data_IF_730542629396
#
_entry.id   IF_730542629396
#
_cell.length_a   1.000
_cell.length_b   1.000
_cell.length_c   1.000
_cell.angle_alpha   90.00
_cell.angle_beta   90.00
_cell.angle_gamma   90.00
#
_symmetry.space_group_name_H-M   'P 1'
#
loop_
_entity.id
_entity.type
_entity.pdbx_description
1 polymer ?
#
# COMPACT_ATOMS: atom_id res chain seq x y z
N UNK A 1 9.57 66.25 52.17
CA UNK A 1 8.13 66.00 51.63
C UNK A 1 8.38 65.29 50.32
N UNK A 2 7.27 64.99 49.83
CA UNK A 2 8.18 64.20 48.55
C UNK A 2 7.34 64.94 47.14
N UNK A 3 8.22 65.36 46.29
CA UNK A 3 7.53 65.44 44.98
C UNK A 3 8.26 64.44 43.72
N UNK A 4 7.36 63.94 43.04
CA UNK A 4 7.66 63.10 42.12
C UNK A 4 8.76 63.74 40.67
N UNK A 5 9.67 63.27 40.58
CA UNK A 5 9.95 63.09 39.15
C UNK A 5 10.11 62.18 38.35
N UNK A 6 8.93 62.13 37.30
CA UNK A 6 8.91 60.90 36.22
C UNK A 6 10.32 61.10 35.00
N UNK A 7 10.56 60.24 34.92
CA UNK A 7 12.00 59.93 33.92
C UNK A 7 11.22 59.09 32.86
N UNK A 8 11.85 59.48 31.92
CA UNK A 8 11.20 59.33 30.69
C UNK A 8 12.05 57.65 30.12
N UNK A 9 11.02 56.66 30.15
CA UNK A 9 11.73 55.38 29.27
C UNK A 9 12.43 55.13 27.50
N UNK A 10 13.84 55.12 27.38
CA UNK A 10 14.24 54.88 26.34
C UNK A 10 13.60 53.56 25.80
N UNK A 11 13.87 53.79 24.49
CA UNK A 11 13.43 52.93 23.59
C UNK A 11 14.93 52.00 23.42
N UNK A 12 14.93 51.14 23.28
CA UNK A 12 16.15 49.86 22.86
C UNK A 12 15.58 49.35 21.86
N UNK A 13 16.27 49.77 20.85
CA UNK A 13 16.43 49.02 19.22
C UNK A 13 17.14 47.52 19.64
N UNK A 14 16.53 46.35 19.79
CA UNK A 14 16.65 45.37 19.44
C UNK A 14 17.22 44.53 17.78
N UNK A 15 18.38 44.42 17.45
CA UNK A 15 18.58 44.51 15.76
C UNK A 15 17.67 42.74 15.60
N UNK A 16 16.82 42.77 14.40
CA UNK A 16 15.99 41.44 14.04
C UNK A 16 17.64 40.88 13.35
N UNK A 17 17.12 39.27 14.47
CA UNK A 17 17.54 38.10 13.74
C UNK A 17 17.02 37.47 12.83
N UNK A 18 18.09 37.37 11.73
CA UNK A 18 18.12 36.40 10.14
C UNK A 18 17.17 35.66 10.48
N UNK A 19 16.31 35.53 9.15
CA UNK A 19 15.45 34.03 9.13
C UNK A 19 16.15 33.08 9.26
N UNK A 20 15.71 31.96 9.39
CA UNK A 20 16.33 30.35 8.57
C UNK A 20 16.18 31.00 7.04
N UNK A 21 17.10 30.19 6.81
CA UNK A 21 17.13 30.10 4.67
C UNK A 21 16.38 29.06 4.38
N UNK A 22 15.19 29.53 3.72
CA UNK A 22 14.70 28.82 2.74
C UNK A 22 15.51 27.55 2.02
N UNK A 23 15.49 26.16 2.81
CA UNK A 23 15.53 24.99 2.18
C UNK A 23 15.22 24.84 0.47
N UNK A 24 15.19 24.98 -0.60
CA UNK A 24 14.66 24.34 -1.38
C UNK A 24 13.68 23.03 -1.44
N UNK A 25 13.00 22.54 -1.90
CA UNK A 25 11.98 21.95 -1.95
C UNK A 25 13.26 20.63 -2.28
N UNK A 26 13.21 19.39 -1.59
CA UNK A 26 13.67 18.37 -2.25
C UNK A 26 13.01 18.01 -3.57
N UNK A 27 14.12 18.03 -4.59
CA UNK A 27 13.84 17.24 -5.74
C UNK A 27 13.11 15.97 -5.47
N UNK A 28 11.75 15.86 -5.92
CA UNK A 28 11.09 14.51 -5.95
C UNK A 28 12.14 13.26 -6.70
N UNK A 29 11.99 12.16 -5.81
CA UNK A 29 12.70 11.25 -6.63
C UNK A 29 12.13 10.65 -8.01
N UNK A 30 12.53 10.49 -8.95
CA UNK A 30 12.41 9.75 -10.22
C UNK A 30 11.79 8.67 -10.44
N UNK A 31 10.69 8.70 -9.61
CA UNK A 31 9.25 8.26 -9.74
C UNK A 31 8.92 7.51 -11.08
N UNK A 32 9.14 6.41 -11.33
CA UNK A 32 8.62 5.86 -12.77
C UNK A 32 6.99 6.55 -13.25
N UNK A 33 6.90 6.86 -14.04
CA UNK A 33 5.79 7.92 -14.80
C UNK A 33 5.30 7.43 -15.09
N UNK A 34 3.36 7.05 -14.85
CA UNK A 34 2.17 6.16 -16.04
C UNK A 34 2.37 7.03 -16.88
N UNK A 35 2.12 6.72 -18.08
CA UNK A 35 1.87 7.81 -19.24
C UNK A 35 0.28 8.44 -18.75
N UNK A 36 -0.15 9.34 -18.92
CA UNK A 36 -2.11 9.58 -18.97
C UNK A 36 -2.71 8.50 -19.23
N UNK A 37 -2.19 7.93 -20.18
CA UNK A 37 -3.49 6.99 -21.04
C UNK A 37 -3.27 5.69 -19.46
N UNK A 38 -2.56 5.47 -18.95
CA UNK A 38 -2.57 4.22 -18.44
C UNK A 38 -3.16 4.67 -16.83
N UNK A 39 -3.15 6.02 -16.41
CA UNK A 39 -3.43 7.08 -15.47
C UNK A 39 -4.58 6.84 -15.71
N UNK A 40 -5.27 7.02 -16.40
CA UNK A 40 -6.71 7.21 -16.78
C UNK A 40 -7.49 5.68 -17.31
N UNK A 41 -6.90 4.96 -17.14
CA UNK A 41 -7.07 3.83 -17.27
C UNK A 41 -7.33 2.97 -15.75
N UNK A 42 -6.52 3.48 -14.80
CA UNK A 42 -6.48 2.94 -13.29
C UNK A 42 -7.79 3.57 -13.18
N UNK A 43 -8.28 5.04 -13.23
CA UNK A 43 -9.42 5.41 -12.57
C UNK A 43 -10.54 5.06 -13.17
N UNK A 44 -10.74 4.83 -14.68
CA UNK A 44 -11.60 3.81 -15.35
C UNK A 44 -12.09 2.61 -14.95
N UNK A 45 -11.01 1.54 -14.21
CA UNK A 45 -11.50 0.38 -13.47
C UNK A 45 -12.49 0.94 -12.11
N UNK A 46 -11.95 1.79 -11.25
CA UNK A 46 -13.31 2.49 -10.34
C UNK A 46 -14.43 2.71 -10.55
N UNK A 47 -14.53 3.95 -12.02
CA UNK A 47 -15.51 4.11 -12.19
C UNK A 47 -16.49 3.18 -12.85
N UNK A 48 -16.00 2.47 -13.60
CA UNK A 48 -16.96 0.84 -13.84
C UNK A 48 -17.28 0.15 -13.04
N UNK A 49 -16.18 -0.61 -11.98
CA UNK A 49 -16.53 -0.97 -10.69
C UNK A 49 -17.94 -0.22 -10.36
N UNK A 50 -17.85 0.71 -9.84
CA UNK A 50 -18.43 1.73 -9.02
C UNK A 50 -19.61 2.91 -9.73
N UNK A 51 -19.67 2.54 -10.61
CA UNK A 51 -20.73 3.71 -11.78
C UNK A 51 -21.91 3.65 -10.91
N UNK A 52 -22.30 2.33 -10.41
CA UNK A 52 -24.12 2.79 -9.62
C UNK A 52 -23.52 3.83 -8.77
N UNK A 53 -23.22 3.39 -7.41
CA UNK A 53 -22.42 4.38 -6.68
C UNK A 53 -21.86 5.48 -6.90
N UNK A 54 -21.19 6.20 -7.43
CA UNK A 54 -21.01 7.13 -8.29
C UNK A 54 -21.88 8.13 -8.94
N UNK A 55 -23.00 7.25 -9.46
CA UNK A 55 -24.04 8.16 -10.01
C UNK A 55 -25.64 8.18 -8.88
N UNK A 56 -24.76 7.70 -7.30
CA UNK A 56 -26.26 7.60 -6.61
C UNK A 56 -26.28 8.72 -5.50
N UNK A 57 -27.49 9.65 -6.12
CA UNK A 57 -28.17 10.30 -5.08
C UNK A 57 -27.26 10.93 -3.33
N UNK A 58 -27.12 9.75 -2.84
CA UNK A 58 -26.78 9.19 -1.76
C UNK A 58 -25.37 9.30 -1.09
N UNK A 59 -24.48 9.17 -2.21
CA UNK A 59 -23.67 9.52 -2.47
C UNK A 59 -22.52 10.28 -1.44
N UNK A 60 -22.65 11.42 -1.26
CA UNK A 60 -22.59 12.37 -0.61
C UNK A 60 -22.52 12.53 0.48
N UNK A 61 -23.78 12.02 1.35
CA UNK A 61 -24.11 11.64 2.40
C UNK A 61 -23.21 10.66 3.00
N UNK A 62 -23.36 9.54 2.52
CA UNK A 62 -22.39 8.14 2.91
C UNK A 62 -20.77 8.60 3.20
N UNK A 63 -20.36 9.38 2.08
CA UNK A 63 -19.19 9.97 2.18
C UNK A 63 -19.13 10.86 3.11
N UNK A 64 -19.73 11.57 3.76
CA UNK A 64 -19.79 12.76 5.30
C UNK A 64 -19.57 11.66 5.98
N UNK A 65 -20.27 10.55 6.16
CA UNK A 65 -20.78 9.40 7.10
C UNK A 65 -19.19 8.90 7.26
N UNK A 66 -18.15 8.56 6.22
CA UNK A 66 -17.23 7.78 6.31
C UNK A 66 -16.38 8.35 6.50
N UNK A 67 -15.91 10.52 6.33
CA UNK A 67 -15.22 10.86 6.86
C UNK A 67 -15.01 11.41 8.24
N UNK A 68 -16.45 11.11 8.85
CA UNK A 68 -17.17 11.00 10.16
C UNK A 68 -15.89 10.34 11.03
N UNK A 69 -16.54 9.43 10.50
CA UNK A 69 -15.45 7.85 11.48
C UNK A 69 -14.00 7.61 11.36
N UNK A 70 -13.60 8.12 10.27
CA UNK A 70 -12.24 8.31 10.00
C UNK A 70 -11.50 9.36 10.48
N UNK A 71 -12.27 10.32 10.61
CA UNK A 71 -11.94 11.56 11.77
C UNK A 71 -11.88 11.25 13.48
N UNK A 72 -12.83 10.28 13.64
CA UNK A 72 -12.87 9.70 14.21
C UNK A 72 -12.43 8.83 14.54
N UNK A 73 -11.58 8.45 14.19
CA UNK A 73 -11.26 6.94 14.10
C UNK A 73 -11.66 5.88 14.67
N UNK A 74 -13.04 5.89 14.31
CA UNK A 74 -13.97 4.72 14.24
C UNK A 74 -14.21 3.81 12.84
N UNK A 75 -12.80 3.13 12.38
CA UNK A 75 -12.60 2.15 11.82
C UNK A 75 -13.62 1.37 11.30
N UNK A 76 -13.81 0.75 12.59
CA UNK A 76 -15.41 -0.09 12.26
C UNK A 76 -16.76 0.13 11.94
N UNK A 77 -16.99 1.47 12.20
CA UNK A 77 -17.67 2.43 11.21
C UNK A 77 -17.50 2.68 10.15
N UNK A 78 -16.31 2.81 9.84
CA UNK A 78 -16.24 3.38 8.19
C UNK A 78 -15.93 2.52 7.40
N UNK A 79 -15.65 0.91 7.72
CA UNK A 79 -15.61 -0.18 6.61
C UNK A 79 -16.30 -1.21 7.59
N UNK A 80 -17.31 -1.51 8.24
CA UNK A 80 -18.01 -2.22 8.91
C UNK A 80 -19.03 -2.84 7.88
N UNK A 81 -19.77 -2.14 7.05
CA UNK A 81 -20.53 -2.23 6.22
C UNK A 81 -20.17 -2.31 4.54
N UNK A 82 -20.57 -2.86 3.69
CA UNK A 82 -20.30 -3.40 2.21
C UNK A 82 -20.56 -1.69 1.22
N UNK A 83 -21.76 -1.64 1.70
CA UNK A 83 -22.04 0.22 0.97
C UNK A 83 -21.05 1.10 1.19
N UNK A 84 -20.72 1.31 2.39
CA UNK A 84 -19.40 2.02 3.18
C UNK A 84 -18.51 1.86 1.71
N UNK A 85 -17.97 0.36 2.14
CA UNK A 85 -16.44 0.05 1.47
C UNK A 85 -16.50 0.44 -0.03
N UNK A 86 -17.67 0.14 -0.59
CA UNK A 86 -17.39 0.55 -2.28
C UNK A 86 -17.63 2.48 -2.29
N UNK A 87 -18.28 3.22 -1.83
CA UNK A 87 -17.99 4.38 -1.42
C UNK A 87 -17.04 5.25 -1.05
N UNK A 88 -16.26 4.31 -0.44
CA UNK A 88 -14.61 4.52 0.06
C UNK A 88 -13.68 4.38 -1.00
N UNK A 89 -13.67 2.57 -1.87
CA UNK A 89 -13.52 2.65 -2.99
C UNK A 89 -13.36 3.07 -3.80
N UNK A 90 -14.74 4.11 -4.50
CA UNK A 90 -14.85 4.87 -5.65
C UNK A 90 -14.46 6.09 -5.12
N UNK A 91 -14.24 6.43 -3.52
CA UNK A 91 -13.91 7.92 -3.68
C UNK A 91 -12.33 8.03 -2.95
N UNK A 92 -11.79 7.23 -2.22
CA UNK A 92 -10.41 7.45 -2.05
C UNK A 92 -9.04 6.87 -2.50
N UNK A 93 -9.50 5.11 -3.16
CA UNK A 93 -8.71 4.47 -3.79
C UNK A 93 -8.19 5.04 -5.30
N UNK A 94 -8.86 5.32 -5.86
CA UNK A 94 -8.40 5.95 -7.07
C UNK A 94 -7.11 6.61 -7.42
N UNK A 95 -7.11 7.96 -6.02
CA UNK A 95 -6.02 8.54 -6.13
C UNK A 95 -4.97 7.68 -5.52
N UNK A 96 -4.77 6.42 -4.69
CA UNK A 96 -4.08 5.86 -3.60
C UNK A 96 -3.39 4.64 -5.03
N UNK A 97 -4.39 4.31 -5.90
CA UNK A 97 -4.07 3.47 -6.53
C UNK A 97 -2.83 3.90 -7.87
N UNK A 98 -2.91 4.99 -7.91
CA UNK A 98 -2.10 5.84 -9.20
C UNK A 98 -0.79 5.72 -7.74
N UNK A 99 -1.36 6.50 -6.94
CA UNK A 99 0.03 6.52 -6.06
C UNK A 99 1.01 5.37 -5.82
N UNK A 100 0.11 4.63 -5.12
CA UNK A 100 0.90 3.16 -5.44
C UNK A 100 1.72 2.42 -6.48
N UNK A 101 1.24 2.54 -7.97
CA UNK A 101 1.61 2.26 -8.60
C UNK A 101 2.81 3.01 -8.95
N UNK A 102 2.80 4.15 -9.18
CA UNK A 102 4.31 4.86 -8.74
C UNK A 102 5.23 4.64 -8.09
N UNK A 103 4.55 4.54 -6.90
CA UNK A 103 5.35 3.39 -5.84
C UNK A 103 6.27 2.44 -5.89
N UNK A 104 5.22 1.55 -6.52
CA UNK A 104 5.89 0.34 -7.19
C UNK A 104 7.12 0.39 -7.87
N UNK A 105 6.38 1.03 -9.04
CA UNK A 105 7.26 1.85 -10.17
C UNK A 105 8.90 2.28 -9.73
N UNK A 106 8.74 2.72 -8.83
CA UNK A 106 10.35 3.30 -7.79
C UNK A 106 11.04 2.66 -6.92
N UNK A 107 10.26 1.13 -6.81
CA UNK A 107 10.99 0.11 -6.37
C UNK A 107 10.56 -1.10 -6.83
N UNK A 108 11.33 -0.83 -8.32
CA UNK A 108 10.97 -1.61 -9.01
C UNK A 108 12.71 -2.97 -9.15
N UNK A 109 13.62 -2.00 -8.90
CA UNK A 109 15.17 -2.83 -8.82
C UNK A 109 15.10 -4.11 -7.69
N UNK A 110 14.23 -3.36 -6.75
CA UNK A 110 14.34 -4.36 -5.22
C UNK A 110 12.78 -5.44 -5.67
N UNK A 111 11.84 -5.12 -6.52
CA UNK A 111 11.06 -6.20 -6.73
C UNK A 111 11.68 -7.23 -7.71
N UNK A 112 12.07 -6.92 -8.93
CA UNK A 112 13.49 -7.70 -10.01
C UNK A 112 14.04 -8.13 -8.74
N UNK A 113 14.77 -7.58 -7.79
CA UNK A 113 15.75 -8.33 -6.88
C UNK A 113 14.88 -10.11 -5.95
N UNK A 114 13.88 -9.33 -5.75
CA UNK A 114 13.12 -10.06 -4.95
C UNK A 114 12.22 -11.21 -6.32
N UNK A 115 11.81 -11.43 -7.17
CA UNK A 115 11.98 -12.15 -7.85
C UNK A 115 13.27 -13.43 -8.40
N UNK A 116 13.92 -12.68 -8.63
CA UNK A 116 15.44 -13.32 -8.83
C UNK A 116 15.63 -14.24 -7.54
N UNK A 117 15.49 -13.36 -6.49
CA UNK A 117 15.76 -14.57 -5.06
C UNK A 117 14.99 -15.45 -4.94
N UNK A 118 13.43 -15.14 -5.44
CA UNK A 118 12.46 -16.34 -5.47
C UNK A 118 12.61 -17.74 -6.64
N UNK A 119 12.87 -17.69 -7.80
CA UNK A 119 13.49 -18.08 -8.82
C UNK A 119 14.23 -19.36 -8.56
N UNK A 120 15.64 -18.63 -7.45
CA UNK A 120 16.73 -19.82 -6.89
C UNK A 120 16.46 -20.78 -6.23
N UNK A 121 15.25 -20.25 -4.78
CA UNK A 121 14.56 -20.94 -3.94
C UNK A 121 14.21 -22.02 -4.35
N UNK A 122 13.33 -22.16 -5.34
CA UNK A 122 12.69 -23.20 -5.76
C UNK A 122 13.51 -24.27 -6.85
N UNK A 123 14.20 -23.72 -7.56
CA UNK A 123 15.54 -24.96 -8.04
C UNK A 123 16.43 -25.73 -6.88
N UNK A 124 16.81 -24.81 -5.99
CA UNK A 124 17.32 -25.58 -4.51
C UNK A 124 15.78 -26.55 -4.10
N UNK A 125 14.85 -27.10 -4.43
CA UNK A 125 14.04 -27.32 -3.56
C UNK A 125 13.59 -28.41 -4.77
N UNK A 126 13.83 -28.35 -5.96
CA UNK A 126 13.56 -29.02 -6.89
C UNK A 126 15.06 -30.36 -7.35
N UNK A 127 15.93 -30.25 -6.75
CA UNK A 127 16.90 -30.64 -7.18
C UNK A 127 17.22 -32.02 -5.77
N UNK A 128 16.57 -32.13 -4.84
CA UNK A 128 16.45 -33.02 -3.72
C UNK A 128 15.65 -34.11 -3.84
N UNK A 129 14.62 -34.22 -4.99
CA UNK A 129 13.38 -35.30 -5.35
C UNK A 129 14.32 -36.01 -7.04
N UNK A 130 14.92 -36.73 -6.63
CA UNK A 130 15.21 -37.44 -7.87
C UNK A 130 13.83 -38.24 -8.48
N UNK A 131 12.98 -38.24 -8.73
CA UNK A 131 12.39 -38.58 -10.17
C UNK A 131 12.18 -38.11 -11.61
N UNK A 132 12.04 -39.22 -12.32
CA UNK A 132 12.71 -39.30 -13.72
C UNK A 132 11.50 -38.26 -14.57
N UNK A 133 11.91 -37.86 -15.43
CA UNK A 133 11.13 -37.02 -16.88
C UNK A 133 9.94 -37.95 -17.80
N UNK A 134 8.89 -37.20 -18.03
CA UNK A 134 8.30 -37.66 -18.82
C UNK A 134 8.00 -36.49 -20.05
N UNK A 135 8.35 -36.46 -21.03
CA UNK A 135 7.57 -35.17 -22.00
C UNK A 135 6.49 -35.54 -22.37
N UNK A 136 5.78 -34.04 -22.50
CA UNK A 136 4.72 -33.83 -23.08
C UNK A 136 3.61 -33.33 -22.12
N UNK A 137 3.74 -31.44 -22.23
CA UNK A 137 2.38 -30.91 -23.04
C UNK A 137 2.95 -29.28 -23.60
N UNK A 138 3.01 -29.35 -24.83
CA UNK A 138 3.10 -28.21 -25.94
C UNK A 138 2.05 -26.70 -25.57
N UNK A 139 2.01 -26.51 -24.23
CA UNK A 139 1.25 -24.99 -24.15
C UNK A 139 2.49 -23.93 -23.70
N UNK A 140 2.71 -22.95 -23.85
CA UNK A 140 3.53 -21.74 -23.86
C UNK A 140 3.34 -21.34 -22.37
N UNK A 141 3.96 -22.06 -21.73
CA UNK A 141 3.77 -21.53 -20.38
C UNK A 141 4.95 -21.02 -20.08
N UNK A 142 4.63 -19.62 -20.01
CA UNK A 142 5.77 -18.71 -19.48
C UNK A 142 6.75 -19.17 -18.19
N UNK A 143 7.50 -18.89 -18.06
CA UNK A 143 8.42 -19.91 -16.99
C UNK A 143 8.10 -19.11 -15.83
N UNK A 144 7.67 -20.02 -14.58
CA UNK A 144 7.56 -19.46 -13.68
C UNK A 144 8.57 -18.66 -12.79
N UNK A 145 9.79 -18.20 -13.62
CA UNK A 145 10.66 -17.51 -12.72
C UNK A 145 10.03 -15.63 -12.76
N UNK A 146 9.21 -15.28 -13.20
CA UNK A 146 8.75 -13.66 -13.80
C UNK A 146 7.22 -13.39 -12.24
N UNK A 147 6.68 -14.02 -11.68
CA UNK A 147 5.54 -14.20 -10.86
C UNK A 147 6.22 -13.96 -9.56
N UNK A 148 5.31 -12.78 -9.55
CA UNK A 148 5.49 -11.91 -8.23
C UNK A 148 4.33 -12.32 -7.50
N UNK A 149 4.98 -11.95 -6.09
CA UNK A 149 4.17 -12.51 -4.65
C UNK A 149 4.28 -11.65 -3.86
N UNK A 150 2.52 -10.92 -3.83
CA UNK A 150 2.54 -9.91 -2.68
C UNK A 150 1.43 -10.19 -1.80
N UNK A 151 1.11 -10.24 -0.61
CA UNK A 151 0.45 -10.20 1.04
C UNK A 151 -0.31 -8.44 0.84
N UNK A 152 -1.06 -8.28 0.86
CA UNK A 152 -1.94 -6.74 0.94
C UNK A 152 -2.57 -6.98 2.23
N UNK A 153 -2.15 -6.15 3.26
CA UNK A 153 -2.69 -6.38 4.69
C UNK A 153 -3.77 -4.98 4.59
N UNK A 154 -5.00 -4.80 4.64
CA UNK A 154 -5.72 -3.44 4.74
C UNK A 154 -6.01 -2.73 3.49
N UNK A 155 -5.30 -2.41 2.72
CA UNK A 155 -5.27 -1.40 1.34
C UNK A 155 -6.05 -1.86 0.27
N UNK A 156 -6.54 -3.41 0.55
CA UNK A 156 -7.35 -3.71 -0.64
C UNK A 156 -7.62 -3.34 -1.51
N UNK A 157 -8.74 -2.46 -1.87
CA UNK A 157 -8.92 -1.76 -3.38
C UNK A 157 -8.39 -1.32 -4.51
N UNK A 158 -6.78 -0.32 -3.53
CA UNK A 158 -6.32 0.41 -4.13
C UNK A 158 -4.94 -0.28 -4.82
N UNK A 159 -4.43 -1.17 -3.28
CA UNK A 159 -3.34 -2.07 -3.50
C UNK A 159 -3.34 -2.97 -4.76
N UNK A 160 -4.76 -3.47 -4.70
CA UNK A 160 -5.16 -4.24 -6.17
C UNK A 160 -4.85 -3.99 -7.66
N UNK A 161 -4.78 -3.14 -7.93
CA UNK A 161 -5.00 -1.92 -8.74
C UNK A 161 -4.03 -1.59 -9.22
N UNK A 162 -3.14 -0.79 -8.16
CA UNK A 162 -1.91 -0.72 -8.39
C UNK A 162 -1.04 -2.13 -8.86
N UNK A 163 -1.07 -3.12 -8.11
CA UNK A 163 -0.28 -4.19 -8.34
C UNK A 163 -0.57 -4.74 -9.73
N UNK A 164 -1.90 -4.71 -10.05
CA UNK A 164 -2.15 -4.97 -11.55
C UNK A 164 -1.95 -4.16 -12.30
N UNK A 165 -1.77 -2.78 -12.28
CA UNK A 165 -1.18 -2.43 -13.75
C UNK A 165 0.29 -2.57 -13.19
N UNK A 166 1.32 -2.63 -11.79
CA UNK A 166 2.79 -3.15 -11.83
C UNK A 166 3.42 -3.77 -12.95
N UNK A 167 2.09 -5.17 -13.03
CA UNK A 167 2.34 -6.30 -13.48
C UNK A 167 2.21 -6.21 -14.80
N UNK A 168 1.21 -5.50 -15.33
CA UNK A 168 1.25 -5.01 -16.61
C UNK A 168 2.41 -4.30 -17.40
N UNK A 169 2.49 -3.26 -16.56
CA UNK A 169 3.58 -2.15 -17.68
C UNK A 169 5.09 -3.14 -17.21
N UNK A 170 5.51 -4.09 -16.14
CA UNK A 170 6.67 -5.45 -16.52
C UNK A 170 6.37 -6.29 -17.14
N UNK A 171 5.28 -6.40 -17.74
CA UNK A 171 5.07 -7.56 -18.49
C UNK A 171 5.45 -9.22 -17.15
N UNK A 172 4.97 -8.83 -16.26
CA UNK A 172 5.27 -10.07 -15.35
C UNK A 172 3.90 -10.70 -14.47
N UNK A 173 3.75 -12.06 -14.41
CA UNK A 173 2.68 -12.16 -13.66
C UNK A 173 3.22 -12.41 -12.18
N UNK A 174 1.91 -12.51 -11.93
CA UNK A 174 1.95 -12.02 -10.28
C UNK A 174 0.75 -12.95 -9.33
N UNK A 175 0.90 -13.04 -7.95
CA UNK A 175 -0.24 -13.50 -6.97
C UNK A 175 -0.60 -12.85 -6.03
N UNK A 176 -1.63 -12.02 -5.89
CA UNK A 176 -2.41 -11.06 -4.80
C UNK A 176 -3.05 -12.08 -4.15
N UNK A 177 -2.16 -11.75 -2.36
CA UNK A 177 -3.46 -12.05 -1.48
C UNK A 177 -4.17 -10.65 -0.79
N UNK A 178 -5.01 -11.05 -0.67
CA UNK A 178 -5.89 -9.56 0.10
C UNK A 178 -5.98 -10.53 1.41
N UNK A 179 -5.90 -9.26 3.03
CA UNK A 179 -6.32 -10.13 3.84
C UNK A 179 -7.02 -8.32 4.35
N UNK A 180 -7.99 -8.72 5.46
CA UNK A 180 -8.53 -7.40 6.22
C UNK A 180 -9.66 -8.13 7.06
N UNK A 181 -9.84 -7.26 8.05
CA UNK A 181 -10.80 -7.57 8.57
C UNK A 181 -12.55 -7.22 8.51
N UNK A 182 -12.66 -6.42 7.39
CA UNK A 182 -13.69 -5.71 6.94
C UNK A 182 -14.29 -6.83 5.56
N UNK A 183 -15.54 -6.66 5.19
CA UNK A 183 -15.55 -7.48 4.20
C UNK A 183 -15.54 -6.93 3.16
N UNK A 184 -14.36 -6.87 2.38
CA UNK A 184 -13.98 -6.30 1.17
C UNK A 184 -14.09 -7.35 -0.26
N UNK A 185 -15.04 -8.67 0.02
CA UNK A 185 -15.20 -9.67 -0.94
C UNK A 185 -15.71 -8.91 -1.90
N UNK A 186 -17.33 -8.12 -2.00
CA UNK A 186 -17.83 -7.97 -3.15
C UNK A 186 -16.70 -6.60 -3.89
N UNK A 187 -16.31 -5.46 -3.10
CA UNK A 187 -15.59 -4.63 -3.62
C UNK A 187 -14.47 -5.12 -4.62
N UNK A 188 -13.26 -6.11 -3.79
CA UNK A 188 -12.59 -6.78 -4.66
C UNK A 188 -12.91 -7.70 -5.74
N UNK A 189 -13.99 -8.48 -5.52
CA UNK A 189 -14.21 -9.58 -6.92
C UNK A 189 -14.24 -8.16 -8.23
N UNK A 190 -15.17 -7.23 -7.52
CA UNK A 190 -15.62 -6.16 -8.62
C UNK A 190 -15.16 -5.59 -9.75
N UNK A 191 -13.71 -5.16 -8.61
CA UNK A 191 -12.63 -4.67 -9.41
C UNK A 191 -11.58 -5.93 -9.75
N UNK A 192 -11.95 -7.12 -9.44
CA UNK A 192 -11.29 -7.80 -10.73
C UNK A 192 -11.92 -8.35 -12.16
N UNK A 193 -13.00 -8.17 -11.83
CA UNK A 193 -13.88 -8.14 -12.93
C UNK A 193 -13.55 -7.29 -13.94
N UNK A 194 -13.48 -5.93 -13.24
CA UNK A 194 -12.94 -4.94 -14.11
C UNK A 194 -11.35 -4.68 -14.40
N UNK A 195 -10.48 -5.38 -14.23
CA UNK A 195 -9.27 -5.69 -14.15
C UNK A 195 -8.62 -6.82 -15.32
N UNK A 196 -9.73 -7.52 -15.28
CA UNK A 196 -9.78 -8.38 -16.38
C UNK A 196 -10.98 -8.74 -17.27
N UNK A 197 -11.70 -7.65 -17.77
CA UNK A 197 -12.78 -7.58 -18.96
C UNK A 197 -12.36 -6.19 -19.36
N UNK A 198 -11.78 -6.58 -21.10
CA UNK A 198 -11.90 -5.44 -22.26
C UNK A 198 -13.03 -4.30 -21.34
N UNK A 199 -12.88 -3.47 -21.57
CA UNK A 199 -13.69 -2.20 -20.90
C UNK A 199 -14.65 -1.92 -22.29
N UNK A 200 -15.78 -1.42 -21.63
CA UNK A 200 -17.08 -1.68 -22.83
C UNK A 200 -16.99 -0.74 -23.95
N UNK A 201 -16.84 -0.90 -24.90
CA UNK A 201 -16.57 0.51 -26.28
C UNK A 201 -18.48 0.97 -26.46
N UNK A 202 -18.04 1.84 -26.90
CA UNK A 202 -19.47 2.88 -27.62
C UNK A 202 -19.61 2.08 -28.84
N UNK A 203 -20.86 1.60 -29.94
CA UNK A 203 -21.13 1.42 -30.81
C UNK A 203 -20.32 2.61 -31.77
N UNK A 204 -20.22 3.68 -31.73
CA UNK A 204 -19.26 4.28 -32.76
C UNK A 204 -17.93 4.04 -32.08
N UNK A 205 -17.42 3.58 -31.89
CA UNK A 205 -15.76 3.26 -31.54
C UNK A 205 -15.15 2.85 -32.59
N UNK A 206 -14.35 3.92 -32.87
CA UNK A 206 -13.39 3.80 -34.29
C UNK A 206 -12.85 2.29 -34.22
N UNK A 207 -12.33 2.22 -35.86
CA UNK A 207 -11.26 0.78 -35.71
C UNK A 207 -10.21 0.63 -34.89
N UNK A 208 -9.61 1.73 -34.62
CA UNK A 208 -8.24 1.84 -34.05
C UNK A 208 -8.38 1.87 -32.39
N UNK A 209 -9.95 2.07 -31.71
CA UNK A 209 -10.58 1.79 -30.19
C UNK A 209 -10.91 0.24 -29.85
N UNK A 210 -11.25 -0.27 -30.98
CA UNK A 210 -11.91 -1.59 -31.00
C UNK A 210 -10.74 -2.12 -31.46
N UNK A 211 -9.39 -1.88 -31.80
CA UNK A 211 -7.95 -2.99 -31.93
C UNK A 211 -7.23 -2.69 -30.53
N UNK A 212 -7.42 -2.07 -29.70
CA UNK A 212 -6.59 -1.57 -28.90
C UNK A 212 -7.35 -1.88 -27.68
N UNK A 213 -8.60 -2.09 -27.53
CA UNK A 213 -9.66 -2.61 -26.59
C UNK A 213 -8.74 -4.30 -26.16
N UNK A 214 -8.34 -3.60 -24.69
CA UNK A 214 -7.92 -5.02 -23.80
C UNK A 214 -7.91 -4.73 -22.28
N UNK A 215 -8.02 -5.65 -21.37
CA UNK A 215 -8.45 -6.00 -20.48
C UNK A 215 -7.06 -5.34 -19.72
N UNK A 216 -6.89 -5.23 -18.40
CA UNK A 216 -5.50 -4.17 -17.78
C UNK A 216 -4.46 -5.60 -18.08
N UNK A 217 -5.41 -7.00 -17.23
CA UNK A 217 -4.14 -7.75 -16.92
C UNK A 217 -5.30 -9.34 -17.33
N UNK A 218 -4.38 -10.11 -18.24
CA UNK A 218 -5.12 -11.51 -18.22
C UNK A 218 -5.57 -12.40 -16.70
N UNK A 219 -6.56 -13.04 -16.88
CA UNK A 219 -6.66 -14.04 -16.33
C UNK A 219 -5.93 -14.73 -15.35
N UNK A 220 -4.93 -15.25 -16.47
CA UNK A 220 -3.55 -15.89 -16.15
C UNK A 220 -2.58 -15.25 -15.76
N UNK A 221 -2.30 -14.06 -16.01
CA UNK A 221 -1.36 -13.22 -15.46
C UNK A 221 -1.45 -12.43 -14.16
N UNK A 222 -2.72 -12.35 -13.35
CA UNK A 222 -2.35 -12.23 -11.77
C UNK A 222 -3.61 -13.74 -11.12
N UNK A 223 -3.37 -14.20 -10.57
CA UNK A 223 -3.75 -14.32 -9.60
C UNK A 223 -4.13 -14.09 -8.01
N UNK A 224 -5.71 -14.29 -7.74
CA UNK A 224 -6.46 -13.21 -6.86
C UNK A 224 -6.67 -14.04 -5.79
N UNK A 225 -6.51 -13.61 -4.47
CA UNK A 225 -8.05 -14.30 -3.47
C UNK A 225 -7.71 -13.17 -2.62
N UNK A 226 -9.41 -13.41 -2.01
CA UNK A 226 -9.63 -12.43 -0.46
C UNK A 226 -9.82 -13.29 0.76
N UNK A 227 -8.96 -13.04 1.77
CA UNK A 227 -9.54 -13.56 2.97
C UNK A 227 -9.52 -12.81 4.27
N UNK A 228 -10.92 -12.82 4.32
CA UNK A 228 -11.66 -11.63 5.47
C UNK A 228 -11.11 -12.25 7.20
N UNK A 229 -10.40 -11.67 7.95
CA UNK A 229 -9.33 -12.17 9.19
C UNK A 229 -8.99 -10.64 9.77
N UNK A 230 -9.06 -10.59 10.86
CA UNK A 230 -8.26 -9.46 11.66
C UNK A 230 -6.53 -9.68 11.84
N UNK A 231 -5.56 -9.48 10.70
CA UNK A 231 -4.50 -10.33 11.39
C UNK A 231 -3.71 -9.87 12.43
N UNK A 232 -4.22 -8.85 13.46
CA UNK A 232 -3.86 -8.71 14.80
C UNK A 232 -4.04 -10.10 15.63
N UNK A 233 -5.28 -10.57 15.39
CA UNK A 233 -6.01 -12.41 16.00
C UNK A 233 -5.14 -13.41 15.68
N UNK A 234 -4.41 -13.35 14.58
CA UNK A 234 -3.98 -14.30 13.90
C UNK A 234 -2.57 -14.98 14.68
N UNK A 235 -2.62 -16.75 14.07
CA UNK A 235 -1.44 -17.64 15.32
C UNK A 235 -0.75 -17.06 13.84
N UNK A 236 1.00 -17.20 14.14
CA UNK A 236 2.04 -17.61 13.62
C UNK A 236 1.76 -18.21 12.72
N UNK A 237 1.47 -19.80 12.60
CA UNK A 237 1.12 -20.48 11.62
C UNK A 237 -0.21 -20.35 10.79
N UNK A 238 -1.25 -19.68 11.11
CA UNK A 238 -2.01 -18.90 10.13
C UNK A 238 -1.60 -17.66 9.34
N UNK A 239 -0.43 -16.80 9.76
CA UNK A 239 0.28 -16.33 9.05
C UNK A 239 0.96 -16.50 8.07
N UNK A 240 1.71 -17.64 8.49
CA UNK A 240 2.73 -18.60 8.00
C UNK A 240 1.95 -18.90 6.50
N UNK A 241 0.79 -19.60 6.77
CA UNK A 241 -0.43 -20.06 5.47
C UNK A 241 -0.44 -18.85 4.61
N UNK A 242 -0.97 -17.93 4.96
CA UNK A 242 -1.05 -16.22 4.27
C UNK A 242 0.32 -15.78 3.27
N UNK A 243 1.42 -16.19 3.97
CA UNK A 243 2.42 -15.46 3.43
C UNK A 243 3.51 -16.61 2.72
N UNK A 244 3.23 -17.76 2.89
CA UNK A 244 3.79 -19.14 2.40
C UNK A 244 5.17 -19.47 2.50
N UNK A 245 6.14 -20.25 1.69
CA UNK A 245 7.39 -20.83 1.69
C UNK A 245 8.20 -19.57 1.04
N UNK A 246 7.70 -18.80 -0.25
CA UNK A 246 8.46 -18.26 -1.45
C UNK A 246 8.79 -16.90 -0.83
N UNK A 247 9.73 -15.59 -1.26
CA UNK A 247 9.71 -14.49 -1.10
C UNK A 247 8.84 -13.59 -1.38
N UNK A 248 8.25 -12.96 -1.09
CA UNK A 248 7.17 -11.79 -1.38
C UNK A 248 7.16 -10.64 -0.81
N UNK A 249 6.46 -9.20 -1.33
CA UNK A 249 6.13 -7.87 -0.87
C UNK A 249 4.52 -8.08 0.03
N UNK A 250 5.25 -7.96 1.45
CA UNK A 250 4.26 -7.56 2.22
C UNK A 250 3.75 -6.26 2.47
N UNK A 251 2.57 -5.45 2.26
CA UNK A 251 2.36 -4.09 2.34
C UNK A 251 1.43 -4.27 3.33
N UNK A 252 1.89 -2.80 3.64
CA UNK A 252 1.15 -1.90 4.85
C UNK A 252 0.79 -0.83 4.09
N UNK A 253 -0.32 -0.59 3.02
CA UNK A 253 -0.62 0.69 2.53
C UNK A 253 -1.75 1.46 3.59
N UNK A 254 -1.58 2.81 4.36
CA UNK A 254 -2.74 3.47 4.79
C UNK A 254 -3.61 2.63 6.35
N UNK A 255 -2.88 1.33 6.33
CA UNK A 255 -3.23 0.36 7.98
C UNK A 255 -2.78 0.76 8.75
N UNK A 256 -1.37 0.76 8.91
CA UNK A 256 -0.43 1.26 9.96
C UNK A 256 -1.07 1.92 11.12
N UNK A 257 -1.94 3.01 10.69
CA UNK A 257 -2.66 3.66 11.43
C UNK A 257 -3.81 2.90 12.15
N UNK A 258 -4.39 2.40 11.31
CA UNK A 258 -5.76 1.71 11.91
C UNK A 258 -4.91 1.02 12.96
N UNK A 259 -3.80 -0.35 12.59
CA UNK A 259 -3.45 -1.14 13.66
C UNK A 259 -3.54 -0.58 14.51
N UNK A 260 -2.23 0.16 14.71
CA UNK A 260 -1.89 0.96 16.12
C UNK A 260 -3.45 1.81 16.75
N UNK A 261 -4.06 2.25 16.44
CA UNK A 261 -5.38 2.84 16.78
C UNK A 261 -6.50 1.71 17.16
N UNK A 262 -6.71 0.84 16.60
CA UNK A 262 -7.58 -0.60 17.02
C UNK A 262 -6.95 -1.38 18.07
N UNK A 263 -5.58 -2.28 17.33
CA UNK A 263 -4.77 -2.94 18.50
C UNK A 263 -4.10 -2.43 19.71
N UNK A 264 -3.91 -1.04 19.25
CA UNK A 264 -2.75 -0.88 19.99
C UNK A 264 -1.58 -1.53 20.30
N UNK A 265 -0.66 -0.40 20.52
CA UNK A 265 1.38 -0.96 20.69
C UNK A 265 1.33 -2.05 20.73
N UNK A 266 0.88 -2.97 22.01
CA UNK A 266 0.86 -4.20 22.53
C UNK A 266 0.58 -5.19 21.12
N UNK A 267 -0.15 -5.28 20.55
CA UNK A 267 -1.06 -6.55 19.75
C UNK A 267 0.13 -6.11 18.19
N UNK A 268 0.21 -5.04 17.85
CA UNK A 268 0.78 -4.58 16.35
C UNK A 268 2.00 -5.10 16.48
N UNK A 269 3.19 -4.48 17.73
CA UNK A 269 3.91 -5.20 17.95
C UNK A 269 4.98 -6.54 17.98
N UNK A 270 3.42 -7.27 18.50
CA UNK A 270 3.24 -8.61 18.74
C UNK A 270 3.66 -9.15 16.71
N UNK A 271 2.33 -8.58 16.37
CA UNK A 271 2.17 -8.91 15.08
C UNK A 271 3.49 -8.85 14.31
N UNK A 272 4.04 -7.41 14.31
CA UNK A 272 5.41 -7.34 13.20
C UNK A 272 6.42 -8.34 13.95
N UNK A 273 6.16 -8.71 15.05
CA UNK A 273 7.50 -9.33 15.69
C UNK A 273 7.09 -11.15 14.81
N UNK A 274 5.85 -11.18 14.97
CA UNK A 274 4.96 -12.85 13.96
C UNK A 274 5.24 -12.76 12.84
N UNK A 275 5.36 -11.45 11.78
CA UNK A 275 5.62 -11.42 10.82
C UNK A 275 7.68 -11.39 10.66
N UNK A 276 7.93 -11.07 11.43
CA UNK A 276 9.37 -11.37 10.95
C UNK A 276 9.53 -12.60 11.52
N UNK A 277 9.30 -13.28 12.23
CA UNK A 277 9.65 -15.01 12.31
C UNK A 277 9.25 -15.97 11.56
N UNK A 278 8.33 -15.44 10.68
CA UNK A 278 7.45 -16.37 9.57
C UNK A 278 7.67 -15.65 8.13
N UNK A 279 7.88 -15.16 8.00
CA UNK A 279 7.93 -14.30 6.86
C UNK A 279 9.30 -15.13 6.10
N UNK A 280 9.72 -15.09 4.71
CA UNK A 280 10.85 -15.91 3.86
C UNK A 280 11.34 -15.15 4.10
N UNK A 281 12.76 -15.68 4.32
CA UNK A 281 13.87 -14.73 3.84
C UNK A 281 14.15 -14.37 2.32
N UNK A 282 14.46 -12.82 2.91
CA UNK A 282 14.62 -11.70 1.27
C UNK A 282 13.39 -11.59 0.98
N UNK A 283 12.24 -11.75 1.76
CA UNK A 283 11.19 -10.70 1.37
C UNK A 283 10.91 -9.20 2.00
N UNK A 284 10.06 -8.57 0.93
CA UNK A 284 9.62 -7.05 1.42
C UNK A 284 8.91 -6.54 2.35
N UNK A 285 9.20 -5.75 3.14
CA UNK A 285 8.12 -4.85 3.99
C UNK A 285 7.57 -3.12 3.34
N UNK A 286 6.75 -3.29 2.95
CA UNK A 286 6.41 -1.89 2.46
C UNK A 286 5.53 -1.18 3.06
N UNK A 287 5.78 -0.01 3.62
CA UNK A 287 4.53 0.76 4.45
C UNK A 287 4.67 1.91 3.64
N UNK A 288 3.34 2.09 3.76
CA UNK A 288 3.01 3.53 3.39
C UNK A 288 1.68 3.77 4.01
N UNK A 289 2.13 5.83 4.12
CA UNK A 289 0.87 5.78 5.28
C UNK A 289 0.88 7.42 5.41
N UNK A 290 0.31 8.34 6.05
CA UNK A 290 -0.33 9.38 5.80
C UNK A 290 0.90 10.14 6.82
N UNK A 291 1.81 10.93 6.57
CA UNK A 291 2.88 11.40 7.63
C UNK A 291 2.32 12.71 8.45
N UNK A 292 3.03 13.13 9.62
CA UNK A 292 2.49 13.82 10.85
C UNK A 292 1.66 13.27 11.85
N UNK A 293 0.91 14.51 12.12
CA UNK A 293 0.08 14.25 13.24
C UNK A 293 -0.71 12.56 13.41
N UNK A 294 -1.18 12.39 12.01
CA UNK A 294 -2.16 11.21 11.75
C UNK A 294 -1.40 9.96 11.93
N UNK A 295 0.22 10.43 12.48
CA UNK A 295 0.58 9.00 12.77
C UNK A 295 1.24 8.96 13.80
N UNK A 296 0.45 8.97 14.66
CA UNK A 296 0.97 8.90 16.36
C UNK A 296 0.12 8.18 16.87
N UNK A 297 0.65 6.56 17.52
CA UNK A 297 -0.39 6.38 18.56
C UNK A 297 0.06 6.49 19.94
N UNK A 298 -0.50 6.35 20.90
CA UNK A 298 -0.68 7.04 22.20
C UNK A 298 -0.19 6.08 22.93
N UNK A 299 0.82 5.78 23.97
CA UNK A 299 1.38 4.81 24.73
C UNK A 299 1.27 5.20 26.39
N UNK A 300 1.07 4.36 27.07
CA UNK A 300 0.78 4.47 28.44
C UNK A 300 -0.14 5.24 29.31
N UNK A 301 -0.47 5.24 30.58
CA UNK A 301 -1.72 5.44 31.06
C UNK A 301 -1.58 7.75 30.70
N UNK A 302 -0.80 8.32 30.70
CA UNK A 302 -0.82 10.00 30.33
C UNK A 302 -0.74 9.55 28.75
N UNK A 303 -1.19 8.82 27.86
CA UNK A 303 -1.35 9.12 26.34
C UNK A 303 -0.28 9.85 25.82
N UNK A 304 1.29 9.31 26.02
CA UNK A 304 2.09 10.31 25.09
C UNK A 304 2.21 9.74 23.68
N UNK A 305 2.16 10.58 22.98
CA UNK A 305 2.05 10.24 21.79
C UNK A 305 3.35 10.11 21.02
N UNK A 306 3.51 8.71 20.00
CA UNK A 306 5.17 8.38 19.47
C UNK A 306 4.76 8.18 18.21
N UNK A 307 5.23 8.68 17.05
CA UNK A 307 5.39 8.88 15.87
C UNK A 307 5.23 7.21 15.00
N UNK A 308 4.21 6.37 14.41
CA UNK A 308 4.50 5.16 14.44
C UNK A 308 5.28 4.65 13.51
N UNK A 309 5.67 5.68 12.53
CA UNK A 309 7.74 4.90 12.32
C UNK A 309 8.67 4.99 13.41
N UNK A 310 8.53 5.56 14.15
CA UNK A 310 9.37 5.53 15.58
C UNK A 310 8.87 4.47 15.85
N UNK A 311 7.88 3.40 16.43
CA UNK A 311 7.43 2.39 17.04
C UNK A 311 7.82 1.11 15.77
N UNK A 312 7.49 1.55 14.89
CA UNK A 312 7.85 0.66 13.47
C UNK A 312 9.33 0.27 13.60
N UNK A 313 10.50 1.16 13.67
CA UNK A 313 11.56 1.30 13.62
C UNK A 313 12.25 0.90 14.55
N UNK A 314 11.23 0.96 15.80
CA UNK A 314 12.07 0.41 17.13
C UNK A 314 11.61 -1.20 17.27
N UNK A 315 10.54 -1.34 16.43
CA UNK A 315 10.20 -2.68 16.29
C UNK A 315 10.72 -3.57 15.59
N UNK A 316 11.33 -2.96 14.40
CA UNK A 316 12.10 -3.88 13.39
C UNK A 316 13.48 -3.95 13.57
N UNK A 317 14.15 -2.76 13.81
CA UNK A 317 15.40 -2.89 13.61
C UNK A 317 16.09 -2.67 15.34
N UNK A 318 15.54 -2.08 16.41
CA UNK A 318 15.95 -1.27 17.30
C UNK A 318 15.87 -3.23 18.23
N UNK A 319 14.62 -3.78 17.90
CA UNK A 319 14.28 -5.07 19.14
C UNK A 319 14.90 -6.57 18.79
N UNK A 320 16.26 -6.71 19.98
CA UNK A 320 16.92 -7.91 19.66
C UNK A 320 15.57 -9.09 19.06
N UNK A 321 16.08 -10.01 17.89
CA UNK A 321 15.50 -10.71 17.33
C UNK A 321 16.00 -12.04 17.18
N UNK A 322 16.06 -13.03 17.55
CA UNK A 322 16.64 -14.63 17.20
C UNK A 322 16.24 -15.58 16.07
N UNK A 323 17.16 -14.99 15.01
CA UNK A 323 16.81 -15.74 13.87
C UNK A 323 16.90 -15.12 12.78
N UNK A 324 16.50 -13.46 13.04
CA UNK A 324 16.25 -12.68 11.39
C UNK A 324 16.25 -11.46 11.82
N UNK A 325 17.13 -10.59 11.17
CA UNK A 325 17.19 -9.50 10.95
C UNK A 325 16.48 -8.62 9.97
N UNK A 326 15.93 -7.03 9.62
CA UNK A 326 15.33 -6.58 9.17
C UNK A 326 16.47 -4.90 8.61
N UNK A 327 16.62 -4.62 7.23
CA UNK A 327 17.42 -3.95 7.25
C UNK A 327 16.56 -2.97 5.97
N UNK A 328 16.75 -1.61 6.88
CA UNK A 328 15.59 -0.51 5.99
C UNK A 328 16.44 -0.27 4.59
N UNK A 329 15.74 -0.56 3.32
CA UNK A 329 16.44 -0.49 1.69
C UNK A 329 15.81 1.52 1.60
N UNK A 330 14.45 1.95 1.94
CA UNK A 330 14.18 3.15 1.62
C UNK A 330 13.53 4.03 2.24
N UNK A 331 13.22 5.02 2.63
CA UNK A 331 12.55 5.94 3.19
C UNK A 331 12.73 7.90 3.06
N UNK A 332 11.19 7.90 3.02
CA UNK A 332 10.63 8.88 2.54
C UNK A 332 9.48 9.72 3.61
N UNK A 333 9.95 10.98 4.29
CA UNK A 333 9.12 11.07 5.26
C UNK A 333 7.65 12.15 5.12
N UNK A 334 7.76 12.19 3.87
CA UNK A 334 6.48 13.41 3.64
C UNK A 334 6.69 13.17 1.96
N UNK A 335 6.09 12.87 0.96
CA UNK A 335 6.06 13.37 -0.15
C UNK A 335 4.31 13.70 -0.72
N UNK A 336 4.24 14.78 -1.36
CA UNK A 336 2.80 14.84 -2.32
C UNK A 336 3.19 14.24 -3.16
N UNK A 337 1.56 13.43 -3.70
CA UNK A 337 1.11 12.80 -4.71
C UNK A 337 -0.11 13.66 -5.66
N UNK A 338 0.47 14.32 -6.32
CA UNK A 338 -0.77 15.13 -7.01
C UNK A 338 -1.41 14.89 -8.23
N UNK A 339 -2.46 15.11 -8.23
CA UNK A 339 -3.33 14.31 -9.13
C UNK A 339 -3.16 15.01 -10.20
N UNK A 340 -2.89 14.04 -11.49
CA UNK A 340 -2.80 15.19 -12.77
C UNK A 340 -4.41 15.39 -13.69
N UNK A 341 -4.29 16.81 -13.56
CA UNK A 341 -5.22 17.68 -14.01
C UNK A 341 -6.23 17.36 -15.31
N UNK A 342 -5.65 16.40 -15.95
CA UNK A 342 -6.28 16.24 -17.55
C UNK A 342 -6.82 14.82 -17.09
N UNK A 343 -7.03 14.34 -16.18
CA UNK A 343 -7.95 13.34 -15.71
C UNK A 343 -9.32 13.36 -15.62
N UNK A 344 -10.04 12.67 -16.04
CA UNK A 344 -11.42 12.18 -16.20
C UNK A 344 -12.18 11.19 -15.28
N UNK A 345 -13.05 11.63 -14.00
CA UNK A 345 -13.74 11.01 -13.05
C UNK A 345 -14.89 11.43 -12.73
N UNK A 346 -15.82 10.85 -12.37
CA UNK A 346 -17.10 11.60 -12.06
C UNK A 346 -17.25 12.50 -11.04
N UNK A 347 -16.03 12.36 -9.64
CA UNK A 347 -16.44 13.59 -9.04
C UNK A 347 -15.17 13.90 -8.91
N UNK A 348 -14.59 15.22 -7.67
CA UNK A 348 -13.08 15.33 -7.55
C UNK A 348 -12.54 13.95 -6.74
N UNK A 349 -11.29 13.97 -7.50
CA UNK A 349 -10.45 13.11 -6.46
C UNK A 349 -9.17 14.26 -5.82
N UNK A 350 -9.03 13.95 -4.91
CA UNK A 350 -7.74 14.93 -4.01
C UNK A 350 -6.37 14.58 -4.55
N UNK A 351 -5.45 15.32 -3.93
CA UNK A 351 -4.11 14.74 -3.71
C UNK A 351 -3.87 14.02 -2.48
N UNK A 352 -2.31 13.62 -2.39
CA UNK A 352 -2.78 12.78 -1.27
C UNK A 352 -1.00 13.08 -0.88
N UNK A 353 -0.99 13.46 0.62
CA UNK A 353 0.30 13.49 1.20
C UNK A 353 0.79 11.79 1.86
N UNK A 354 2.02 11.36 1.48
CA UNK A 354 2.32 10.02 1.91
C UNK A 354 3.65 10.05 2.53
N UNK A 355 4.21 9.10 3.59
CA UNK A 355 5.45 8.60 4.04
C UNK A 355 5.83 7.10 3.35
N UNK A 356 6.60 6.76 3.56
CA UNK A 356 7.05 6.06 2.31
C UNK A 356 8.41 4.97 3.33
N UNK A 357 8.16 3.93 3.68
CA UNK A 357 9.12 2.82 4.31
C UNK A 357 9.49 1.75 4.00
N UNK A 358 10.40 1.40 3.29
CA UNK A 358 10.94 -0.09 2.25
C UNK A 358 11.66 -1.02 3.69
N UNK A 359 11.72 -1.99 3.76
CA UNK A 359 12.51 -2.63 5.13
C UNK A 359 12.96 -4.69 3.89
N UNK A 360 13.70 -5.02 4.03
CA UNK A 360 14.07 -6.19 3.70
C UNK A 360 14.65 -7.08 4.68
N UNK A 361 13.82 -8.54 4.97
CA UNK A 361 13.99 -9.62 5.63
C UNK A 361 15.45 -10.47 5.33
N UNK A 362 16.41 -10.78 6.61
CA UNK A 362 17.15 -11.79 6.61
C UNK A 362 17.31 -12.66 7.62
N UNK A 363 17.37 -13.88 6.77
CA UNK A 363 16.50 -15.08 7.85
C UNK A 363 18.46 -15.71 8.37
N UNK A 364 18.84 -15.66 9.85
CA UNK A 364 20.08 -16.21 10.54
C UNK A 364 20.19 -18.05 9.71
N UNK A 365 20.58 -18.39 9.02
CA UNK A 365 20.81 -19.97 8.69
C UNK A 365 21.29 -20.83 9.82
N UNK A 366 20.58 -21.37 10.60
CA UNK A 366 20.72 -21.88 11.61
C UNK A 366 21.39 -22.92 11.21
N UNK A 367 22.75 -23.29 11.52
CA UNK A 367 23.67 -24.11 11.42
C UNK A 367 23.08 -25.50 12.15
N UNK A 368 22.18 -26.53 11.30
CA UNK A 368 21.65 -27.66 11.99
C UNK A 368 23.00 -28.68 12.29
#
# INVERSE_FOLDING_TARGET
MVSKASAPKKKSHIASRTAPAQTSPASAPANGTHSQRDQQTLVNIFAGAFANVLSSEHLPALLQEIKQALYNRDFGRAFGREDCLEAYAARWSPTRALCYASVFLGINAHLDGLASDAASSVESEATQDGAADSPDEQGEARPRRDRLKMLCIGGCAAEHVAFASYLDQTKRSGTLALLDSAPWKHVTSMLQMQLTTAPALSKYASAAARASNAALVDPSQLAFSFTQADVLSLTAEALSEQLGSAPLIVTLMFTLNELYTEGGIGKTTKFLRSLGQVIPGGSLLLVVDSPGSYSEAAVGKEKKRYPMQWLLNHTLLESESSGYTWDKLESEESIWFRMPEALSYPIQLENMRYQMHLYRISKKLTNA
#
